data_IF_055793217221
#
_entry.id   IF_055793217221
#
_cell.length_a   1.000
_cell.length_b   1.000
_cell.length_c   1.000
_cell.angle_alpha   90.00
_cell.angle_beta   90.00
_cell.angle_gamma   90.00
#
_symmetry.space_group_name_H-M   'P 1'
#
loop_
_entity.id
_entity.type
_entity.pdbx_description
1 polymer ?
#
# COMPACT_ATOMS: atom_id res chain seq x y z
N UNK A 1 2.91 -15.96 -79.25
CA UNK A 1 2.05 -14.86 -78.85
C UNK A 1 3.05 -14.50 -77.60
N UNK A 2 3.71 -13.63 -77.42
CA UNK A 2 4.75 -12.66 -76.48
C UNK A 2 3.58 -12.51 -75.26
N UNK A 3 4.03 -12.16 -73.75
CA UNK A 3 5.24 -11.47 -73.58
C UNK A 3 5.15 -11.98 -71.74
N UNK A 4 6.52 -11.94 -71.22
CA UNK A 4 6.78 -11.17 -69.96
C UNK A 4 6.22 -11.15 -68.80
N UNK A 5 6.11 -11.17 -67.37
CA UNK A 5 6.85 -10.64 -66.47
C UNK A 5 6.66 -10.86 -65.10
N UNK A 6 7.43 -11.42 -64.16
CA UNK A 6 7.05 -11.21 -63.02
C UNK A 6 7.81 -9.28 -62.65
N UNK A 7 7.94 -8.53 -62.03
CA UNK A 7 8.20 -8.40 -60.66
C UNK A 7 6.83 -7.56 -59.08
N UNK A 8 7.81 -7.16 -58.56
CA UNK A 8 7.59 -6.70 -57.60
C UNK A 8 6.48 -7.14 -56.01
N UNK A 9 6.96 -7.66 -54.56
CA UNK A 9 6.39 -7.12 -53.63
C UNK A 9 5.72 -6.33 -53.38
N UNK A 10 4.35 -5.65 -52.93
CA UNK A 10 4.48 -4.33 -52.75
C UNK A 10 4.73 -3.89 -51.04
N UNK A 11 5.58 -3.08 -51.19
CA UNK A 11 5.72 -2.56 -50.00
C UNK A 11 5.06 -2.32 -48.41
N UNK A 12 5.16 -2.57 -47.44
CA UNK A 12 4.40 -2.02 -46.64
C UNK A 12 4.13 -0.58 -46.42
N UNK A 13 2.55 0.07 -46.58
CA UNK A 13 2.33 1.59 -46.04
C UNK A 13 3.36 2.41 -44.80
N UNK A 14 3.49 3.21 -45.62
CA UNK A 14 4.01 4.15 -44.11
C UNK A 14 2.54 4.48 -43.39
N UNK A 15 2.96 4.27 -42.02
CA UNK A 15 2.43 4.92 -40.81
C UNK A 15 1.43 6.26 -40.86
N UNK A 16 0.71 6.21 -41.36
CA UNK A 16 -0.51 8.20 -41.01
C UNK A 16 -0.53 8.14 -39.90
N UNK A 17 -0.18 9.19 -38.98
CA UNK A 17 -0.10 9.73 -37.80
C UNK A 17 -1.26 9.47 -36.59
N UNK A 18 -2.68 8.92 -37.31
CA UNK A 18 -3.49 9.32 -36.34
C UNK A 18 -4.72 7.84 -36.95
N UNK A 19 -4.41 6.67 -37.24
CA UNK A 19 -5.24 5.50 -36.99
C UNK A 19 -4.39 4.38 -36.12
N UNK A 20 -5.21 3.36 -35.09
CA UNK A 20 -5.26 2.55 -33.52
C UNK A 20 -5.10 1.37 -34.92
N UNK A 21 -4.04 0.79 -34.46
CA UNK A 21 -3.48 -0.39 -34.90
C UNK A 21 -4.27 -1.79 -35.04
N UNK A 22 -4.65 -2.34 -35.64
CA UNK A 22 -5.29 -3.78 -35.33
C UNK A 22 -4.15 -4.30 -34.30
N UNK A 23 -5.03 -5.49 -33.34
CA UNK A 23 -4.33 -5.96 -32.46
C UNK A 23 -4.54 -7.50 -33.19
N UNK A 24 -3.51 -8.36 -33.26
CA UNK A 24 -3.19 -9.47 -33.72
C UNK A 24 -2.69 -10.14 -32.47
N UNK A 25 -3.56 -11.48 -31.66
CA UNK A 25 -3.31 -12.31 -31.38
C UNK A 25 -2.23 -13.75 -31.65
N UNK A 26 -0.94 -13.44 -31.01
CA UNK A 26 -0.24 -14.99 -30.75
C UNK A 26 1.00 -14.80 -32.09
N UNK A 27 2.05 -14.39 -31.48
CA UNK A 27 3.31 -14.81 -31.78
C UNK A 27 4.69 -14.84 -30.90
N UNK A 28 5.11 -15.79 -30.18
CA UNK A 28 6.16 -15.56 -30.05
C UNK A 28 7.60 -15.61 -30.38
N UNK A 29 8.53 -14.33 -29.81
CA UNK A 29 9.57 -14.07 -30.06
C UNK A 29 10.65 -14.12 -29.24
N UNK A 30 11.15 -15.15 -29.54
CA UNK A 30 12.68 -15.50 -28.73
C UNK A 30 13.82 -14.29 -28.97
N UNK A 31 14.39 -13.66 -28.14
CA UNK A 31 15.82 -13.42 -28.23
C UNK A 31 16.69 -13.86 -27.69
N UNK A 32 17.72 -14.48 -27.94
CA UNK A 32 18.97 -14.38 -28.12
C UNK A 32 19.85 -12.58 -28.39
N UNK A 33 19.86 -12.08 -27.03
CA UNK A 33 21.66 -11.46 -27.18
C UNK A 33 22.26 -11.13 -25.66
N UNK A 34 23.32 -11.43 -25.79
CA UNK A 34 24.27 -11.55 -25.04
C UNK A 34 25.02 -10.29 -25.07
N UNK A 35 24.93 -9.44 -23.21
CA UNK A 35 26.00 -8.94 -23.30
C UNK A 35 26.69 -8.76 -22.23
N UNK A 36 27.73 -9.12 -21.92
CA UNK A 36 28.26 -9.00 -20.09
C UNK A 36 29.12 -8.20 -19.98
N UNK A 37 28.79 -7.13 -18.80
CA UNK A 37 29.19 -5.47 -18.29
C UNK A 37 30.76 -4.95 -18.46
N UNK A 38 31.22 -4.40 -18.84
CA UNK A 38 33.13 -3.89 -18.78
C UNK A 38 33.14 -3.22 -18.04
N UNK A 39 34.14 -2.64 -17.01
CA UNK A 39 34.43 -1.95 -15.82
C UNK A 39 34.66 -0.83 -15.81
N UNK A 40 34.50 0.04 -14.74
CA UNK A 40 34.89 1.38 -14.53
C UNK A 40 36.46 1.55 -14.64
N UNK A 41 36.74 3.10 -15.41
CA UNK A 41 38.00 3.24 -15.43
C UNK A 41 38.21 4.73 -14.83
N UNK A 42 38.56 4.96 -14.06
CA UNK A 42 38.79 5.97 -13.67
C UNK A 42 39.39 7.00 -14.52
N UNK A 43 39.79 8.81 -14.46
CA UNK A 43 40.49 9.50 -14.82
C UNK A 43 42.35 9.43 -15.31
N UNK A 44 42.74 9.76 -16.51
CA UNK A 44 44.13 9.96 -16.29
C UNK A 44 44.43 11.30 -17.13
N UNK A 45 45.51 12.24 -16.18
CA UNK A 45 45.65 13.27 -17.06
C UNK A 45 46.21 13.34 -18.61
N UNK A 46 46.15 13.78 -19.26
CA UNK A 46 46.84 14.83 -20.13
C UNK A 46 46.91 14.32 -21.85
N UNK A 47 46.16 15.59 -22.53
CA UNK A 47 46.12 15.15 -24.11
C UNK A 47 45.54 16.67 -24.47
N UNK A 48 45.61 16.83 -25.69
CA UNK A 48 45.92 18.62 -26.17
C UNK A 48 43.97 18.71 -26.53
N UNK A 49 43.66 19.70 -26.05
CA UNK A 49 42.21 20.17 -26.94
C UNK A 49 42.45 20.35 -28.78
N UNK A 50 41.47 19.28 -29.33
CA UNK A 50 41.35 20.15 -30.67
C UNK A 50 39.51 20.66 -30.66
N UNK A 51 40.04 22.06 -31.04
CA UNK A 51 38.90 22.87 -31.70
C UNK A 51 38.14 22.72 -32.92
N UNK A 52 37.36 21.24 -32.76
CA UNK A 52 36.56 21.54 -34.17
C UNK A 52 35.67 19.87 -34.10
N UNK A 53 34.63 20.22 -32.59
CA UNK A 53 33.66 19.12 -33.21
C UNK A 53 32.23 19.91 -32.82
N UNK A 54 31.77 20.52 -33.58
CA UNK A 54 30.09 21.07 -33.70
C UNK A 54 29.37 20.39 -32.72
N UNK A 55 28.73 21.13 -31.80
CA UNK A 55 27.29 20.41 -30.87
C UNK A 55 26.53 20.59 -31.86
N UNK A 56 25.63 19.79 -32.26
CA UNK A 56 24.76 19.43 -32.97
C UNK A 56 23.85 19.24 -31.82
N UNK A 57 23.26 19.88 -30.83
CA UNK A 57 22.00 20.01 -30.15
C UNK A 57 20.64 19.97 -31.50
N UNK A 58 20.25 18.66 -31.27
CA UNK A 58 18.70 18.20 -31.89
C UNK A 58 17.73 18.78 -31.00
N UNK A 59 16.37 19.22 -31.63
CA UNK A 59 15.71 20.24 -30.74
C UNK A 59 14.87 19.09 -29.27
N UNK A 60 14.75 19.43 -27.94
CA UNK A 60 14.44 18.44 -27.13
C UNK A 60 13.00 18.47 -27.37
N UNK A 61 12.43 17.10 -28.11
CA UNK A 61 10.86 16.91 -27.57
C UNK A 61 10.91 16.54 -26.88
N UNK A 62 10.03 17.64 -26.02
CA UNK A 62 9.59 16.72 -24.23
C UNK A 62 9.26 15.61 -24.13
N UNK A 63 10.39 15.35 -23.60
CA UNK A 63 9.81 13.58 -22.95
C UNK A 63 9.12 13.75 -21.80
N UNK A 64 8.11 13.25 -22.14
CA UNK A 64 6.86 13.64 -20.84
C UNK A 64 6.96 12.64 -19.35
N UNK A 65 7.73 13.87 -18.87
CA UNK A 65 8.37 13.37 -17.66
C UNK A 65 7.25 12.19 -16.63
N UNK A 66 7.11 11.07 -16.81
CA UNK A 66 6.34 10.10 -15.92
C UNK A 66 6.07 10.58 -14.74
N UNK A 67 5.09 11.11 -13.92
CA UNK A 67 5.49 11.21 -12.72
C UNK A 67 5.29 9.87 -11.82
N UNK A 68 5.61 8.63 -12.18
CA UNK A 68 5.73 7.58 -11.46
C UNK A 68 7.16 7.11 -11.79
N UNK A 69 8.07 7.87 -12.88
CA UNK A 69 9.15 7.27 -12.63
C UNK A 69 9.82 7.81 -11.21
N UNK A 70 9.58 9.08 -10.67
CA UNK A 70 10.16 9.01 -9.41
C UNK A 70 10.23 8.06 -8.48
N UNK A 71 8.77 7.11 -8.63
CA UNK A 71 8.47 6.27 -7.28
C UNK A 71 9.06 5.08 -7.64
N UNK A 72 9.88 4.68 -8.67
CA UNK A 72 10.71 3.78 -8.80
C UNK A 72 12.19 3.71 -8.21
N UNK A 73 12.21 4.87 -7.31
CA UNK A 73 13.66 5.22 -6.69
C UNK A 73 13.40 5.00 -5.08
N UNK A 74 12.99 3.94 -4.53
CA UNK A 74 12.87 3.94 -3.12
C UNK A 74 14.33 4.06 -2.41
N UNK A 75 14.28 5.07 -1.48
CA UNK A 75 15.60 5.45 -0.70
C UNK A 75 15.81 3.94 0.51
N UNK A 76 16.80 3.76 -0.30
CA UNK A 76 17.17 2.40 1.34
C UNK A 76 17.12 3.55 2.66
N UNK A 77 17.00 2.50 3.67
CA UNK A 77 16.41 3.74 4.92
C UNK A 77 17.98 4.25 5.34
N UNK A 78 17.79 5.87 4.83
CA UNK A 78 18.67 6.42 5.06
C UNK A 78 19.12 7.32 3.99
N UNK A 79 18.74 7.68 3.09
CA UNK A 79 18.46 8.86 1.89
C UNK A 79 18.12 10.08 2.21
N UNK A 80 18.60 11.27 1.67
CA UNK A 80 18.32 12.74 1.98
C UNK A 80 16.42 12.56 2.14
N UNK A 81 15.60 13.63 2.55
CA UNK A 81 14.78 13.55 2.58
C UNK A 81 13.64 13.82 1.10
N UNK A 82 13.22 13.08 0.97
CA UNK A 82 12.31 13.21 -0.41
C UNK A 82 11.45 14.50 -0.26
N UNK A 83 11.57 14.98 -1.60
CA UNK A 83 10.40 16.25 -1.44
C UNK A 83 8.67 15.50 -0.60
N UNK A 84 8.22 16.43 0.08
CA UNK A 84 7.30 16.17 0.62
C UNK A 84 6.27 15.49 -0.27
N UNK A 85 5.53 14.47 -0.50
CA UNK A 85 4.70 13.70 -1.45
C UNK A 85 3.53 15.00 -1.25
N UNK A 86 2.71 14.81 -2.57
CA UNK A 86 1.15 15.84 -2.30
C UNK A 86 0.12 15.05 -1.59
N UNK A 87 -0.71 15.60 -0.47
CA UNK A 87 -1.49 14.98 0.42
C UNK A 87 -2.22 13.60 -0.23
N UNK A 88 -2.29 13.50 -1.58
CA UNK A 88 -3.56 12.49 -1.66
C UNK A 88 -2.59 11.20 -2.17
N UNK A 89 -1.30 11.74 -2.57
CA UNK A 89 -0.24 10.59 -3.16
C UNK A 89 0.71 9.64 -1.53
N UNK A 90 0.98 8.42 -1.71
CA UNK A 90 0.94 7.44 -1.13
C UNK A 90 2.42 8.13 -0.74
N UNK A 91 3.37 7.89 0.69
CA UNK A 91 4.49 8.22 0.86
C UNK A 91 5.25 7.60 1.16
N UNK A 92 5.90 7.09 0.44
CA UNK A 92 7.09 5.94 0.51
C UNK A 92 8.40 6.50 1.86
N UNK A 93 8.98 5.83 2.37
CA UNK A 93 9.91 5.87 3.71
C UNK A 93 9.50 6.76 4.39
N UNK A 94 8.51 7.05 4.53
CA UNK A 94 7.57 8.16 5.73
C UNK A 94 8.01 7.96 6.76
N UNK A 95 8.07 8.80 7.91
CA UNK A 95 9.03 8.41 9.41
C UNK A 95 7.70 7.99 10.25
N UNK A 96 7.80 7.87 11.33
CA UNK A 96 7.17 7.78 12.52
C UNK A 96 6.41 9.06 12.42
N UNK A 97 6.74 10.43 12.64
CA UNK A 97 6.14 11.59 13.50
C UNK A 97 5.33 12.19 12.03
N UNK A 98 5.78 12.24 10.46
CA UNK A 98 5.39 12.76 9.88
C UNK A 98 3.70 11.55 9.63
N UNK A 99 4.19 10.39 10.28
CA UNK A 99 3.00 9.58 9.73
C UNK A 99 1.46 9.68 10.62
N UNK A 100 2.18 10.01 11.68
CA UNK A 100 0.73 10.51 12.83
C UNK A 100 0.34 11.81 12.33
N UNK A 101 1.04 13.29 11.64
CA UNK A 101 0.88 14.21 11.62
C UNK A 101 -0.43 13.79 10.18
N UNK A 102 -0.02 13.27 9.03
CA UNK A 102 -0.49 12.95 7.91
C UNK A 102 -2.06 11.72 8.40
N UNK A 103 -2.11 11.03 9.51
CA UNK A 103 -3.17 10.47 10.13
C UNK A 103 -4.22 11.31 10.85
N UNK A 104 -4.10 12.64 11.37
CA UNK A 104 -5.02 13.56 12.04
C UNK A 104 -5.08 14.62 10.82
N UNK A 105 -4.19 14.76 9.71
CA UNK A 105 -4.49 15.58 8.83
C UNK A 105 -5.69 15.13 7.81
N UNK A 106 -5.68 13.96 7.75
CA UNK A 106 -6.52 13.00 6.89
C UNK A 106 -7.21 12.38 7.66
N UNK A 107 -8.35 13.05 8.59
CA UNK A 107 -9.18 12.68 9.78
C UNK A 107 -10.33 11.78 8.86
N UNK A 108 -11.12 12.59 7.73
CA UNK A 108 -12.10 11.86 7.60
C UNK A 108 -12.01 11.64 5.81
N UNK A 109 -10.68 11.28 5.25
CA UNK A 109 -10.40 11.10 3.81
C UNK A 109 -10.31 9.63 3.45
N UNK A 110 -11.11 9.15 2.94
CA UNK A 110 -10.77 8.00 2.61
C UNK A 110 -10.70 7.65 0.54
N UNK A 111 -10.36 8.66 0.17
CA UNK A 111 -9.75 8.77 -0.78
C UNK A 111 -8.17 8.98 -1.06
N UNK A 112 -7.68 8.36 -2.45
CA UNK A 112 -6.30 8.68 -2.28
C UNK A 112 -5.77 7.51 -1.54
N UNK A 113 -4.48 7.30 -1.57
CA UNK A 113 -3.64 6.20 -1.43
C UNK A 113 -2.79 6.35 -0.04
N UNK A 114 -2.79 5.34 0.97
CA UNK A 114 -1.59 5.25 1.96
C UNK A 114 0.03 3.84 1.50
N UNK A 115 0.84 4.86 2.10
CA UNK A 115 2.11 3.74 1.81
C UNK A 115 1.81 2.45 2.83
N UNK A 116 2.84 1.50 2.97
CA UNK A 116 2.72 0.52 4.08
C UNK A 116 3.51 1.21 5.08
N UNK A 117 4.30 2.13 4.86
CA UNK A 117 5.10 3.00 5.93
C UNK A 117 4.19 3.71 7.01
N UNK A 118 3.45 4.28 6.00
CA UNK A 118 2.49 5.22 6.50
C UNK A 118 1.34 4.47 7.46
N UNK A 119 0.79 3.17 7.25
CA UNK A 119 -0.01 2.95 8.26
C UNK A 119 0.51 1.89 8.87
N UNK A 120 2.02 1.57 8.65
CA UNK A 120 2.34 0.87 10.14
C UNK A 120 2.96 1.53 11.34
N UNK A 121 3.42 2.90 10.94
CA UNK A 121 3.82 3.39 11.69
C UNK A 121 2.55 4.18 12.50
N UNK A 122 1.13 4.36 11.80
CA UNK A 122 0.43 4.68 12.54
C UNK A 122 -0.59 3.03 13.55
N UNK A 123 -0.23 2.48 13.00
CA UNK A 123 -0.61 1.09 13.65
C UNK A 123 0.38 0.95 15.25
N UNK A 124 1.82 0.98 14.63
CA UNK A 124 2.58 0.91 16.12
C UNK A 124 2.13 2.24 16.86
N UNK A 125 1.52 3.99 16.70
CA UNK A 125 1.57 4.84 17.57
C UNK A 125 0.39 4.28 18.15
N UNK A 126 -0.62 3.48 17.66
CA UNK A 126 -2.35 3.57 17.80
C UNK A 126 -1.88 2.32 19.17
N UNK A 127 -0.98 1.35 18.71
CA UNK A 127 -0.79 0.36 19.85
C UNK A 127 0.11 1.12 21.31
N UNK A 128 0.69 2.15 20.93
CA UNK A 128 1.24 2.48 22.30
C UNK A 128 0.13 3.48 22.95
N UNK A 129 -0.55 4.07 21.98
CA UNK A 129 -1.44 4.66 23.12
C UNK A 129 -2.24 3.36 23.61
N UNK A 130 -3.04 3.23 22.83
CA UNK A 130 -3.99 1.65 23.55
C UNK A 130 -2.95 0.66 24.66
N UNK A 131 -1.65 0.82 24.62
CA UNK A 131 -0.81 0.01 25.84
C UNK A 131 -0.99 1.30 26.90
N UNK A 132 -0.43 2.66 27.22
CA UNK A 132 -0.36 3.90 27.68
C UNK A 132 -2.08 3.57 28.89
N UNK A 133 -3.23 3.57 27.68
CA UNK A 133 -4.62 3.80 28.58
C UNK A 133 -4.68 2.12 29.40
N UNK A 134 -4.14 1.40 29.23
CA UNK A 134 -3.90 -0.12 30.04
C UNK A 134 -3.27 -0.10 31.14
N UNK A 135 -2.40 0.75 31.06
CA UNK A 135 -1.60 1.04 32.03
C UNK A 135 -2.41 1.98 33.14
N UNK A 136 -2.55 2.72 32.47
CA UNK A 136 -3.52 4.13 33.43
C UNK A 136 -4.85 3.57 34.01
N UNK A 137 -5.37 2.63 33.50
CA UNK A 137 -6.87 2.29 34.15
C UNK A 137 -6.62 1.21 35.28
N UNK A 138 -5.21 0.82 35.45
CA UNK A 138 -4.93 0.11 36.62
C UNK A 138 -4.96 1.03 37.94
N UNK A 139 -4.68 2.11 37.83
CA UNK A 139 -4.44 3.35 38.98
C UNK A 139 -5.82 4.07 38.85
N UNK A 140 -6.69 3.74 37.98
CA UNK A 140 -8.12 4.62 38.09
C UNK A 140 -8.79 4.09 36.69
N UNK A 141 -10.56 4.01 37.60
CA UNK A 141 -11.19 3.70 36.53
C UNK A 141 -11.99 4.83 35.97
N UNK A 142 -11.65 6.81 36.21
CA UNK A 142 -11.56 7.17 35.01
C UNK A 142 -11.23 7.23 33.88
N UNK A 143 -10.21 6.47 33.51
CA UNK A 143 -9.15 6.42 32.33
C UNK A 143 -10.14 5.42 31.38
N UNK A 144 -10.59 4.44 31.67
CA UNK A 144 -11.73 3.96 31.23
C UNK A 144 -12.71 4.35 30.01
N UNK A 145 -13.21 5.44 30.71
CA UNK A 145 -14.08 6.42 30.07
C UNK A 145 -13.14 7.45 28.59
N UNK A 146 -12.02 7.57 29.17
CA UNK A 146 -11.16 8.73 28.54
C UNK A 146 -10.50 7.50 27.35
N UNK A 147 -10.34 6.25 27.78
CA UNK A 147 -10.31 5.36 26.23
C UNK A 147 -11.59 5.10 25.68
N UNK A 148 -12.46 5.23 26.21
CA UNK A 148 -13.38 4.61 25.14
C UNK A 148 -13.94 5.85 24.22
N UNK A 149 -13.93 6.86 24.98
CA UNK A 149 -13.88 8.68 24.14
C UNK A 149 -13.05 8.81 22.95
N UNK A 150 -11.22 8.22 23.36
CA UNK A 150 -10.57 8.26 22.44
C UNK A 150 -10.86 7.55 21.15
N UNK A 151 -11.14 5.97 21.99
CA UNK A 151 -11.45 4.98 20.67
C UNK A 151 -12.65 5.08 19.44
N UNK A 152 -13.60 6.21 20.31
CA UNK A 152 -14.38 6.62 19.21
C UNK A 152 -13.66 7.70 18.35
N UNK A 153 -13.11 8.52 19.00
CA UNK A 153 -12.80 9.99 18.31
C UNK A 153 -11.61 9.57 17.12
N UNK A 154 -10.60 8.38 16.99
CA UNK A 154 -10.06 7.41 16.28
C UNK A 154 -11.00 6.49 14.95
N UNK A 155 -12.09 5.74 15.64
CA UNK A 155 -12.80 5.13 14.56
C UNK A 155 -12.60 5.35 13.15
N UNK A 156 -13.19 6.86 12.97
CA UNK A 156 -13.43 7.35 11.72
C UNK A 156 -11.92 7.49 11.19
N UNK A 157 -10.93 8.24 11.42
CA UNK A 157 -9.62 8.29 10.81
C UNK A 157 -8.80 7.01 10.46
N UNK A 158 -9.32 5.56 11.31
CA UNK A 158 -8.92 4.32 11.52
C UNK A 158 -9.29 3.86 10.16
N UNK A 159 -10.44 3.93 10.12
CA UNK A 159 -11.22 3.69 8.53
C UNK A 159 -10.75 3.50 7.68
N UNK A 160 -10.74 4.97 7.51
CA UNK A 160 -10.31 6.00 6.24
C UNK A 160 -8.82 5.68 6.44
N UNK A 161 -7.99 5.25 6.89
CA UNK A 161 -6.39 5.22 6.34
C UNK A 161 -6.85 3.33 6.01
N UNK A 162 -6.99 2.23 6.73
CA UNK A 162 -7.48 1.15 6.56
C UNK A 162 -7.82 1.36 4.42
N UNK A 163 -8.93 2.23 4.24
CA UNK A 163 -9.54 2.33 3.10
C UNK A 163 -8.29 2.77 2.09
N UNK A 164 -7.87 3.86 2.36
CA UNK A 164 -6.56 4.23 1.69
C UNK A 164 -5.12 3.06 1.72
N UNK A 165 -4.97 2.24 2.34
CA UNK A 165 -4.44 1.18 2.83
C UNK A 165 -4.54 0.11 1.59
N UNK A 166 -5.64 -0.26 1.63
CA UNK A 166 -6.35 -1.31 0.63
C UNK A 166 -6.42 -0.77 -0.92
N UNK A 167 -6.45 0.47 -1.10
CA UNK A 167 -6.08 1.31 -2.58
C UNK A 167 -5.10 1.23 -3.23
N UNK A 168 -4.06 1.40 -2.30
CA UNK A 168 -2.85 1.44 -2.34
C UNK A 168 -1.69 -0.02 -2.90
N UNK A 169 -3.00 -0.91 -2.21
CA UNK A 169 -2.87 -2.08 -3.15
C UNK A 169 -3.84 -2.86 -4.46
N UNK A 170 -4.35 -1.75 -5.18
CA UNK A 170 -4.96 -1.92 -5.61
C UNK A 170 -6.46 -2.33 -5.97
N UNK A 171 -6.75 -2.68 -4.17
CA UNK A 171 -7.88 -3.33 -3.62
C UNK A 171 -8.81 -2.37 -3.86
N UNK A 172 -10.25 -2.64 -3.78
CA UNK A 172 -11.67 -1.97 -3.48
C UNK A 172 -11.74 -1.86 -2.13
N UNK A 173 -11.77 -0.68 -1.86
CA UNK A 173 -12.24 -0.01 -0.15
C UNK A 173 -13.13 -1.04 0.87
N UNK A 174 -13.85 -1.75 0.20
CA UNK A 174 -14.94 -2.56 1.04
C UNK A 174 -13.75 -3.90 0.96
N UNK A 175 -13.22 -4.33 1.25
CA UNK A 175 -11.97 -5.42 1.65
C UNK A 175 -11.20 -5.09 2.94
N UNK A 176 -11.76 -3.49 3.44
CA UNK A 176 -11.58 -3.58 4.84
C UNK A 176 -12.33 -4.22 5.68
N UNK A 177 -13.65 -4.55 5.23
CA UNK A 177 -14.97 -4.82 6.00
C UNK A 177 -14.81 -6.02 6.51
N UNK A 178 -13.35 -7.28 5.51
CA UNK A 178 -13.23 -8.77 6.32
C UNK A 178 -12.46 -8.37 7.47
N UNK A 179 -11.73 -7.99 7.61
CA UNK A 179 -10.91 -7.98 8.77
C UNK A 179 -11.46 -7.10 10.34
N UNK A 180 -12.21 -6.34 9.44
CA UNK A 180 -12.86 -5.92 10.78
C UNK A 180 -14.07 -6.44 11.38
N UNK A 181 -14.72 -7.23 10.09
CA UNK A 181 -16.19 -7.96 10.05
C UNK A 181 -15.89 -9.20 11.58
N UNK A 182 -14.62 -9.55 11.15
CA UNK A 182 -14.50 -10.69 11.69
C UNK A 182 -13.53 -10.37 12.91
N UNK A 183 -13.35 -9.35 13.52
CA UNK A 183 -13.20 -8.54 14.64
C UNK A 183 -14.16 -8.15 15.74
N UNK A 184 -15.52 -8.04 14.96
CA UNK A 184 -16.37 -7.24 15.25
C UNK A 184 -17.19 -9.08 15.99
N UNK A 185 -17.18 -9.66 15.12
CA UNK A 185 -17.64 -11.17 15.50
C UNK A 185 -17.20 -11.68 16.25
N UNK A 186 -16.03 -11.80 16.50
CA UNK A 186 -15.31 -12.19 16.96
C UNK A 186 -15.10 -12.19 18.90
N UNK A 187 -15.31 -10.33 19.21
CA UNK A 187 -15.73 -9.10 19.75
C UNK A 187 -17.36 -9.77 20.15
N UNK A 188 -18.31 -9.93 19.95
CA UNK A 188 -19.67 -10.55 20.09
C UNK A 188 -19.51 -11.59 20.29
N UNK A 189 -18.81 -12.54 20.53
CA UNK A 189 -18.96 -14.34 20.64
C UNK A 189 -18.25 -14.46 21.92
N UNK A 190 -17.13 -13.57 22.00
CA UNK A 190 -16.92 -13.46 23.43
C UNK A 190 -17.69 -12.51 24.80
N UNK A 191 -17.88 -11.49 24.24
CA UNK A 191 -18.79 -10.61 25.40
C UNK A 191 -19.68 -11.49 25.66
N UNK A 192 -20.70 -12.32 25.13
CA UNK A 192 -21.71 -13.12 25.14
C UNK A 192 -21.37 -14.11 25.52
N UNK A 193 -20.40 -15.06 25.72
CA UNK A 193 -19.66 -16.20 26.70
C UNK A 193 -19.18 -15.43 28.13
N UNK A 194 -18.95 -14.14 28.05
CA UNK A 194 -18.49 -13.36 29.26
C UNK A 194 -19.28 -13.24 30.12
N UNK A 195 -20.74 -13.04 29.51
CA UNK A 195 -21.48 -12.55 29.99
C UNK A 195 -22.28 -13.77 31.12
N UNK A 196 -22.83 -15.03 29.96
CA UNK A 196 -23.14 -16.21 30.52
C UNK A 196 -22.31 -16.73 31.47
N UNK A 197 -20.47 -16.89 31.27
CA UNK A 197 -19.69 -16.89 32.37
C UNK A 197 -19.97 -16.40 34.00
N UNK A 198 -20.52 -15.21 33.52
CA UNK A 198 -20.57 -14.31 34.87
C UNK A 198 -21.90 -14.42 35.89
N UNK A 199 -22.77 -14.96 35.09
CA UNK A 199 -24.14 -15.13 34.98
C UNK A 199 -23.82 -16.45 35.59
N UNK A 200 -23.64 -17.50 35.10
CA UNK A 200 -23.50 -18.79 35.94
C UNK A 200 -22.94 -18.56 37.36
N UNK A 201 -21.73 -17.99 37.71
CA UNK A 201 -20.85 -17.49 38.91
C UNK A 201 -21.51 -17.04 39.80
N UNK A 202 -22.80 -16.17 39.16
CA UNK A 202 -23.30 -15.30 40.62
C UNK A 202 -24.79 -16.14 40.44
N UNK A 203 -25.45 -17.58 39.95
CA UNK A 203 -26.32 -18.75 40.37
C UNK A 203 -26.26 -19.61 41.07
N UNK A 204 -24.24 -19.61 41.34
CA UNK A 204 -24.01 -20.86 42.03
C UNK A 204 -24.03 -21.97 40.88
N UNK A 205 -24.13 -21.86 39.64
CA UNK A 205 -24.16 -23.00 38.93
C UNK A 205 -22.33 -23.16 38.47
N UNK A 206 -22.30 -24.37 38.29
CA UNK A 206 -20.53 -25.04 37.80
C UNK A 206 -20.77 -25.05 36.63
N UNK A 207 -21.64 -25.05 35.76
CA UNK A 207 -22.25 -25.68 34.63
C UNK A 207 -21.63 -24.36 33.39
N UNK A 208 -21.08 -22.77 33.67
CA UNK A 208 -20.79 -21.74 33.05
C UNK A 208 -19.30 -21.84 33.03
N UNK A 209 -18.65 -22.81 33.77
CA UNK A 209 -16.69 -22.46 33.42
C UNK A 209 -16.46 -23.59 32.85
N UNK A 210 -16.78 -23.97 32.27
CA UNK A 210 -16.61 -25.34 31.49
C UNK A 210 -16.68 -24.80 29.87
N UNK A 211 -18.18 -24.24 29.58
CA UNK A 211 -18.27 -23.19 28.30
C UNK A 211 -17.60 -21.83 28.25
N UNK A 212 -17.13 -21.65 29.22
CA UNK A 212 -17.37 -19.86 29.25
C UNK A 212 -15.22 -20.33 28.87
N UNK A 213 -14.60 -21.49 28.98
CA UNK A 213 -13.35 -21.44 29.01
C UNK A 213 -12.85 -21.67 27.42
N UNK A 214 -13.86 -22.91 26.81
CA UNK A 214 -14.30 -23.46 25.52
C UNK A 214 -14.90 -22.74 24.79
N UNK A 215 -15.83 -21.35 24.73
CA UNK A 215 -16.08 -20.28 24.46
C UNK A 215 -15.41 -19.08 23.91
N UNK A 216 -14.29 -18.47 25.35
CA UNK A 216 -13.09 -17.92 24.66
C UNK A 216 -12.32 -18.52 23.91
N UNK A 217 -11.71 -19.64 23.65
CA UNK A 217 -10.79 -20.23 23.01
C UNK A 217 -11.23 -20.10 21.85
N UNK A 218 -12.41 -20.46 21.35
CA UNK A 218 -13.35 -20.40 19.85
C UNK A 218 -13.13 -18.82 19.72
N UNK A 219 -13.62 -18.09 20.51
CA UNK A 219 -13.84 -16.68 20.29
C UNK A 219 -12.14 -15.94 19.88
N UNK A 220 -11.39 -16.76 21.07
CA UNK A 220 -10.01 -16.18 20.56
C UNK A 220 -9.23 -16.47 19.16
N UNK A 221 -10.04 -17.76 18.58
CA UNK A 221 -9.27 -18.32 17.16
C UNK A 221 -10.28 -17.49 16.38
N UNK A 222 -11.22 -17.00 16.54
CA UNK A 222 -12.11 -15.82 15.35
C UNK A 222 -11.42 -14.56 15.44
N UNK A 223 -10.83 -13.77 16.68
CA UNK A 223 -10.13 -12.57 16.68
C UNK A 223 -8.47 -13.20 16.00
N UNK A 224 -8.24 -13.97 16.32
CA UNK A 224 -6.61 -14.58 15.95
C UNK A 224 -6.82 -14.36 14.13
N UNK A 225 -7.41 -15.24 13.83
CA UNK A 225 -7.87 -15.40 12.32
C UNK A 225 -8.47 -13.84 11.37
N UNK A 226 -8.92 -13.00 12.34
CA UNK A 226 -9.35 -11.36 11.95
C UNK A 226 -7.75 -10.87 12.05
N UNK A 227 -7.55 -10.98 12.93
CA UNK A 227 -5.64 -10.42 13.22
C UNK A 227 -4.88 -11.12 11.90
N UNK A 228 -4.53 -12.07 11.25
CA UNK A 228 -4.19 -12.55 10.89
C UNK A 228 -4.22 -12.31 8.98
N UNK A 229 -5.71 -12.03 8.94
CA UNK A 229 -6.01 -11.63 7.54
C UNK A 229 -5.86 -9.94 7.68
N UNK A 230 -6.28 -9.21 8.57
CA UNK A 230 -5.55 -7.97 8.82
C UNK A 230 -4.71 -7.94 8.41
N UNK A 231 -3.33 -8.57 9.30
CA UNK A 231 -1.81 -8.57 8.76
C UNK A 231 -1.60 -8.82 7.28
N UNK A 232 -1.93 -9.82 6.72
CA UNK A 232 -1.71 -10.28 5.37
C UNK A 232 -2.09 -9.37 4.27
N UNK A 233 -3.88 -8.76 4.50
CA UNK A 233 -4.36 -7.55 3.50
C UNK A 233 -3.41 -6.27 3.67
N UNK A 234 -3.20 -5.81 4.68
CA UNK A 234 -2.40 -4.81 4.65
C UNK A 234 -1.02 -4.61 4.85
N UNK A 235 -0.20 -5.67 4.51
CA UNK A 235 1.01 -6.33 4.46
C UNK A 235 1.17 -6.39 2.78
N UNK A 236 0.36 -6.73 2.03
CA UNK A 236 0.46 -6.82 0.39
C UNK A 236 0.88 -5.43 -0.23
N UNK A 237 2.02 -5.93 -1.40
CA UNK A 237 2.76 -4.91 -1.95
C UNK A 237 1.78 -4.35 -2.47
N UNK A 238 2.22 -2.98 -2.68
CA UNK A 238 2.31 -1.36 -3.42
C UNK A 238 1.70 -1.70 -4.67
N UNK A 239 0.45 -1.37 -5.42
CA UNK A 239 0.59 -1.60 -6.81
C UNK A 239 0.40 -0.42 -7.42
N UNK A 240 1.26 -0.04 -8.22
CA UNK A 240 1.90 0.88 -9.37
C UNK A 240 -0.08 1.36 -9.91
N UNK A 241 -0.92 0.24 -10.47
CA UNK A 241 -1.83 0.82 -11.17
C UNK A 241 -3.13 0.92 -10.12
N UNK A 242 -2.65 1.10 -9.11
CA UNK A 242 -3.48 1.97 -7.89
C UNK A 242 -3.60 3.53 -8.10
N UNK A 243 -3.20 4.27 -9.26
CA UNK A 243 -3.46 5.63 -9.26
C UNK A 243 -4.46 5.90 -9.94
N UNK A 244 -5.62 5.09 -10.15
CA UNK A 244 -7.06 5.01 -10.02
C UNK A 244 -7.37 6.20 -8.98
N UNK A 245 -7.23 5.52 -8.17
CA UNK A 245 -7.78 5.67 -6.32
C UNK A 245 -7.21 7.57 -6.11
N UNK A 246 -6.18 8.03 -7.40
CA UNK A 246 -5.62 9.07 -7.18
C UNK A 246 -6.24 10.49 -7.34
N UNK A 247 -7.29 9.97 -7.84
CA UNK A 247 -8.28 11.08 -8.33
C UNK A 247 -9.39 11.19 -7.78
N UNK A 248 -9.41 13.03 -7.57
CA UNK A 248 -10.48 13.41 -6.27
C UNK A 248 -11.95 12.74 -7.41
#
# INVERSE_FOLDING_TARGET
MYDSANPAGSAPRAPQPNEPAPVLYGESVTFTETSTPAPNSSPAYGAPADPSAATFSAPAYSASVDPNAAAFNAPAYGGAPAAEPPINMPWYGIDFLNAIKRFFTKYATFSGRASRGEFWWVMLFLFLVSFVFNLLTRASSFFNVLSAIWGLAILVPQIALAVRRVHDANLPGGWVALPYGIEVVGAMVISFLMVGTVASGLSGSSSGLGGGVVGMLIGALIVLSGAVTAIVLFAKQSDPQGARFDRR
#
